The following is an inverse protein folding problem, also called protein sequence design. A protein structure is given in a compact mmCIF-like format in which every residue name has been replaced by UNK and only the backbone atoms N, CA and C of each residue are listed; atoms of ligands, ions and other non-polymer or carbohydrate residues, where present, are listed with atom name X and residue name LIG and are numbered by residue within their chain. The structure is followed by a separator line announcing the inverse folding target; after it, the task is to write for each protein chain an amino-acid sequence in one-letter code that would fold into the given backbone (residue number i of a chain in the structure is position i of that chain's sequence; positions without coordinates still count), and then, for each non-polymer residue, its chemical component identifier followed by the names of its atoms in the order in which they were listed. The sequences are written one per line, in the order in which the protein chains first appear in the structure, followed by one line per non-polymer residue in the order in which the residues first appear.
data_IF_040706627622
#
_entry.id   IF_040706627622
#
_cell.length_a   1.000
_cell.length_b   1.000
_cell.length_c   1.000
_cell.angle_alpha   90.00
_cell.angle_beta   90.00
_cell.angle_gamma   90.00
#
_symmetry.space_group_name_H-M   'P 1'
#
loop_
_entity.id
_entity.type
_entity.pdbx_description
1 polymer ?
#
# COMPACT_ATOMS: atom_id res chain seq x y z
N UNK A 1 42.26 -31.81 43.92
CA UNK A 1 41.10 -30.83 44.55
C UNK A 1 41.78 -29.52 43.38
N UNK A 2 42.41 -28.30 43.51
CA UNK A 2 42.76 -27.26 42.90
C UNK A 2 42.24 -27.44 41.30
N UNK A 3 42.83 -28.13 40.40
CA UNK A 3 43.20 -28.40 39.47
C UNK A 3 41.63 -29.02 38.77
N UNK A 4 40.63 -30.08 39.34
CA UNK A 4 39.56 -30.10 38.70
C UNK A 4 38.52 -28.18 39.18
N UNK A 5 38.89 -27.85 40.19
CA UNK A 5 37.94 -26.19 40.63
C UNK A 5 38.64 -25.54 39.56
N UNK A 6 39.81 -25.15 38.69
CA UNK A 6 40.15 -24.16 38.06
C UNK A 6 39.55 -24.62 36.53
N UNK A 7 39.25 -26.12 36.32
CA UNK A 7 38.76 -26.47 35.20
C UNK A 7 37.30 -26.43 34.82
N UNK A 8 36.49 -26.39 36.28
CA UNK A 8 35.20 -25.61 36.34
C UNK A 8 34.74 -24.25 36.15
N UNK A 9 35.98 -23.19 36.72
CA UNK A 9 35.40 -21.92 36.59
C UNK A 9 36.35 -21.63 35.05
N UNK A 10 37.12 -22.49 34.31
CA UNK A 10 37.37 -22.13 33.00
C UNK A 10 36.01 -22.39 32.39
N UNK A 11 35.38 -22.99 32.69
CA UNK A 11 34.16 -24.37 31.76
C UNK A 11 33.46 -22.60 31.95
N UNK A 12 33.33 -22.64 32.99
CA UNK A 12 31.81 -21.56 33.43
C UNK A 12 31.65 -20.65 32.38
N UNK A 13 33.31 -19.63 32.90
CA UNK A 13 33.28 -18.40 31.74
C UNK A 13 33.15 -18.59 30.21
N UNK A 14 33.67 -19.38 29.83
CA UNK A 14 33.61 -19.83 28.50
C UNK A 14 32.12 -20.18 28.19
N UNK A 15 31.29 -20.88 28.39
CA UNK A 15 29.73 -20.74 28.34
C UNK A 15 28.89 -19.46 28.88
N UNK A 16 29.74 -18.54 29.66
CA UNK A 16 28.84 -17.47 30.40
C UNK A 16 29.18 -16.26 29.00
N UNK A 17 30.71 -16.21 28.45
CA UNK A 17 30.64 -15.30 27.55
C UNK A 17 30.00 -15.65 26.45
N UNK A 18 29.84 -17.04 25.76
CA UNK A 18 28.99 -17.71 25.05
C UNK A 18 27.77 -17.44 24.91
N UNK A 19 27.01 -17.87 25.59
CA UNK A 19 25.61 -17.27 26.36
C UNK A 19 25.27 -15.80 25.56
N UNK A 20 26.34 -14.52 26.59
CA UNK A 20 26.25 -13.63 26.34
C UNK A 20 26.71 -12.78 25.00
N UNK A 21 27.47 -13.35 23.89
CA UNK A 21 27.14 -13.27 22.75
C UNK A 21 26.18 -13.60 21.83
N UNK A 22 25.26 -14.12 21.94
CA UNK A 22 24.02 -15.36 21.55
C UNK A 22 23.44 -14.00 21.68
N UNK A 23 22.69 -13.99 22.71
CA UNK A 23 22.34 -12.89 23.52
C UNK A 23 22.52 -11.42 23.03
N UNK A 24 23.50 -11.02 23.04
CA UNK A 24 23.70 -9.92 21.78
C UNK A 24 23.71 -9.88 21.03
N UNK A 25 23.70 -10.73 19.73
CA UNK A 25 23.47 -11.04 18.41
C UNK A 25 22.43 -11.26 18.63
N UNK A 26 21.29 -11.69 19.40
CA UNK A 26 19.92 -11.62 19.33
C UNK A 26 18.72 -10.00 19.50
N UNK A 27 20.13 -9.22 20.03
CA UNK A 27 19.29 -7.89 20.07
C UNK A 27 19.80 -7.09 19.12
N UNK A 28 21.30 -7.38 18.32
CA UNK A 28 21.65 -6.57 17.22
C UNK A 28 20.02 -6.89 15.85
N UNK A 29 19.69 -8.07 16.01
CA UNK A 29 18.49 -8.16 14.94
C UNK A 29 17.34 -7.61 14.88
N UNK A 30 16.94 -7.13 16.67
CA UNK A 30 15.70 -6.54 16.54
C UNK A 30 15.50 -4.74 16.08
N UNK A 31 16.91 -4.83 15.20
CA UNK A 31 17.03 -3.17 14.65
C UNK A 31 15.59 -3.26 13.52
N UNK A 32 14.33 -2.68 14.14
CA UNK A 32 13.34 -2.55 13.38
C UNK A 32 13.28 -1.67 12.56
N UNK A 33 13.46 -2.03 11.27
CA UNK A 33 13.19 -0.80 10.07
C UNK A 33 11.99 0.31 10.41
N UNK A 34 12.31 1.34 11.37
CA UNK A 34 11.25 2.22 11.44
C UNK A 34 10.70 2.65 10.36
N UNK A 35 9.57 2.07 10.03
CA UNK A 35 8.75 2.45 8.56
C UNK A 35 8.62 3.95 8.35
N UNK A 36 8.91 3.97 7.26
CA UNK A 36 8.20 6.22 6.80
C UNK A 36 7.41 6.13 6.64
N UNK A 37 6.99 7.18 6.89
CA UNK A 37 5.27 7.49 6.70
C UNK A 37 5.08 8.93 6.29
N UNK A 38 4.35 9.54 5.26
CA UNK A 38 3.83 10.81 5.42
C UNK A 38 2.91 11.43 5.54
N UNK A 39 2.23 12.02 6.29
CA UNK A 39 0.91 12.46 6.40
C UNK A 39 0.64 13.88 6.07
N UNK A 40 -0.85 14.11 5.81
CA UNK A 40 -0.96 15.45 5.89
C UNK A 40 -2.30 15.65 5.04
N UNK A 41 -3.14 16.71 4.35
CA UNK A 41 -4.11 17.04 3.46
C UNK A 41 -3.58 16.00 1.86
N UNK A 42 -4.66 15.25 1.37
CA UNK A 42 -3.97 15.01 0.57
C UNK A 42 -4.48 15.76 -0.84
N UNK A 43 -4.30 15.88 -1.86
CA UNK A 43 -4.69 16.51 -2.80
C UNK A 43 -4.35 15.35 -4.16
N UNK A 44 -5.78 14.74 -4.44
CA UNK A 44 -6.18 13.51 -5.50
C UNK A 44 -5.66 13.95 -6.65
N UNK A 45 -5.08 13.42 -7.65
CA UNK A 45 -4.20 13.29 -9.10
C UNK A 45 -4.82 12.88 -10.02
N UNK A 46 -5.47 11.34 -9.41
CA UNK A 46 -5.80 10.77 -10.42
C UNK A 46 -6.13 9.41 -9.43
N UNK A 47 -6.63 7.94 -9.95
CA UNK A 47 -7.53 7.19 -9.40
C UNK A 47 -6.28 6.20 -8.43
N UNK A 48 -4.92 6.22 -8.63
CA UNK A 48 -3.89 6.06 -7.49
C UNK A 48 -2.83 6.97 -7.66
N UNK A 49 -2.79 7.66 -7.79
CA UNK A 49 -1.64 8.66 -7.16
C UNK A 49 -2.32 10.23 -6.63
N UNK A 50 -1.64 10.57 -5.34
CA UNK A 50 -2.00 12.02 -4.22
C UNK A 50 -1.01 12.56 -4.41
N UNK A 51 -0.66 13.29 -3.89
CA UNK A 51 0.33 14.47 -3.25
C UNK A 51 -0.28 14.73 -1.70
N UNK A 52 0.52 14.58 -0.89
CA UNK A 52 1.01 15.56 0.49
C UNK A 52 1.78 16.61 0.42
N UNK A 53 2.09 17.72 0.22
CA UNK A 53 2.45 18.66 0.65
C UNK A 53 3.29 18.83 -1.03
N UNK A 54 4.69 18.56 -1.07
CA UNK A 54 5.81 18.43 -2.34
C UNK A 54 5.75 16.65 -2.62
N UNK A 55 5.17 16.03 -1.91
CA UNK A 55 5.71 14.02 -2.07
C UNK A 55 4.53 13.71 -3.00
N UNK A 56 4.72 13.62 -4.16
CA UNK A 56 4.42 12.56 -5.24
C UNK A 56 4.10 11.26 -4.72
N UNK A 57 2.99 10.78 -4.27
CA UNK A 57 2.58 9.25 -3.97
C UNK A 57 2.03 8.59 -4.81
N UNK A 58 2.44 7.00 -5.64
CA UNK A 58 1.51 6.74 -6.14
C UNK A 58 0.94 5.43 -5.14
N UNK A 59 -0.46 4.99 -4.92
CA UNK A 59 -0.67 3.88 -4.25
C UNK A 59 -0.11 2.81 -4.86
N UNK A 60 0.48 1.79 -4.00
CA UNK A 60 1.46 0.84 -3.92
C UNK A 60 0.46 -0.38 -4.43
N UNK A 61 0.52 -1.22 -5.22
CA UNK A 61 -0.35 -2.39 -5.01
C UNK A 61 -1.30 -2.79 -6.33
N UNK A 62 -1.82 -1.38 -6.50
CA UNK A 62 -2.81 -0.93 -7.45
C UNK A 62 -2.59 -0.32 -8.61
N UNK A 63 -3.73 -0.22 -9.80
CA UNK A 63 -3.58 0.26 -10.89
C UNK A 63 -5.22 0.81 -11.29
N UNK A 64 -5.13 2.02 -11.55
CA UNK A 64 -6.27 2.37 -11.75
C UNK A 64 -6.69 3.15 -13.28
N UNK A 65 -7.61 3.19 -14.21
CA UNK A 65 -7.98 3.86 -15.15
C UNK A 65 -7.68 5.10 -15.22
N UNK A 66 -6.47 5.28 -16.37
CA UNK A 66 -6.25 6.36 -16.87
C UNK A 66 -7.36 8.05 -17.07
N UNK A 67 -6.88 8.69 -16.76
CA UNK A 67 -7.92 10.20 -16.63
C UNK A 67 -8.85 9.94 -18.17
N UNK A 68 -8.26 9.85 -19.23
CA UNK A 68 -8.34 9.74 -20.40
C UNK A 68 -8.93 8.60 -20.80
N UNK A 69 -9.09 7.52 -19.61
CA UNK A 69 -9.38 6.30 -20.49
C UNK A 69 -10.74 6.00 -20.48
N UNK A 70 -11.54 5.70 -21.02
CA UNK A 70 -13.32 4.88 -21.16
C UNK A 70 -13.18 3.46 -21.09
N UNK A 71 -14.31 3.33 -21.04
CA UNK A 71 -14.57 2.19 -20.33
C UNK A 71 -15.71 1.61 -20.73
N UNK A 72 -16.98 0.59 -20.79
CA UNK A 72 -18.16 0.41 -21.50
C UNK A 72 -18.99 -0.03 -20.14
N UNK A 73 -20.11 0.98 -19.78
CA UNK A 73 -20.97 0.07 -18.82
C UNK A 73 -21.75 -1.31 -19.38
N UNK A 74 -22.57 -1.88 -18.68
CA UNK A 74 -23.37 -2.90 -18.66
C UNK A 74 -24.53 -2.65 -19.91
N UNK A 75 -24.78 -1.58 -20.52
CA UNK A 75 -25.60 -1.48 -21.66
C UNK A 75 -24.52 -1.02 -22.46
N UNK A 76 -23.46 -1.48 -23.13
CA UNK A 76 -22.50 -0.95 -23.64
C UNK A 76 -21.89 0.40 -24.02
N UNK A 77 -22.30 1.52 -23.08
CA UNK A 77 -22.18 3.01 -23.78
C UNK A 77 -21.02 2.88 -22.84
N UNK A 78 -19.89 4.16 -23.61
CA UNK A 78 -18.94 4.59 -23.18
C UNK A 78 -19.07 5.70 -21.92
N UNK A 79 -18.31 5.39 -21.07
CA UNK A 79 -17.98 6.07 -19.49
C UNK A 79 -16.33 6.51 -19.38
N UNK A 80 -16.01 7.45 -18.83
CA UNK A 80 -15.19 7.97 -18.33
C UNK A 80 -14.13 7.21 -17.20
N UNK A 81 -14.48 6.05 -17.23
CA UNK A 81 -13.81 5.31 -15.86
C UNK A 81 -12.05 6.29 -15.02
N UNK A 82 -11.51 6.16 -15.67
CA UNK A 82 -10.84 7.30 -14.79
C UNK A 82 -10.90 8.25 -14.23
N UNK A 83 -11.93 9.25 -14.46
CA UNK A 83 -12.62 10.09 -13.81
C UNK A 83 -13.45 9.73 -12.71
N UNK A 84 -14.09 8.51 -13.20
CA UNK A 84 -15.19 8.11 -11.39
C UNK A 84 -13.81 7.30 -10.80
N UNK A 85 -13.01 6.71 -11.16
CA UNK A 85 -11.60 6.49 -10.17
C UNK A 85 -11.15 7.74 -8.94
N UNK A 86 -11.02 8.33 -9.60
CA UNK A 86 -10.84 9.53 -9.40
C UNK A 86 -11.54 10.23 -8.50
N UNK A 87 -12.97 10.37 -8.47
CA UNK A 87 -14.01 10.54 -7.77
C UNK A 87 -14.37 10.08 -6.84
N UNK A 88 -14.34 8.46 -6.43
CA UNK A 88 -14.47 7.38 -5.50
C UNK A 88 -13.07 8.05 -4.78
N UNK A 89 -12.30 7.72 -4.98
CA UNK A 89 -11.23 8.05 -4.16
C UNK A 89 -11.28 9.62 -3.20
N UNK A 90 -11.89 10.39 -4.29
CA UNK A 90 -12.17 11.65 -3.17
C UNK A 90 -13.16 11.68 -2.15
N UNK A 91 -14.49 11.29 -2.55
CA UNK A 91 -15.76 10.85 -2.06
C UNK A 91 -15.46 9.83 -0.37
N UNK A 92 -14.31 8.90 -1.00
CA UNK A 92 -13.92 7.82 0.18
C UNK A 92 -13.19 8.47 1.58
N UNK A 93 -12.10 9.52 0.59
CA UNK A 93 -11.63 9.87 1.68
C UNK A 93 -12.54 11.23 2.21
N UNK A 94 -13.46 12.15 1.94
CA UNK A 94 -13.92 12.82 2.53
C UNK A 94 -15.25 12.18 3.35
N UNK A 95 -15.65 11.27 3.06
CA UNK A 95 -17.04 10.55 3.90
C UNK A 95 -15.97 9.96 5.08
N UNK A 96 -14.89 9.55 5.08
CA UNK A 96 -14.12 8.73 6.37
C UNK A 96 -14.08 10.24 7.03
N UNK A 97 -13.27 11.22 6.40
CA UNK A 97 -13.00 12.11 7.26
C UNK A 97 -13.97 12.58 8.07
N UNK A 98 -15.27 13.22 7.40
CA UNK A 98 -16.51 13.55 7.98
C UNK A 98 -17.03 12.63 8.62
N UNK A 99 -17.28 11.10 8.89
CA UNK A 99 -17.67 10.44 9.82
C UNK A 99 -17.13 9.83 10.97
N UNK A 100 -15.86 10.22 11.16
CA UNK A 100 -14.76 9.83 12.14
C UNK A 100 -14.09 11.09 12.17
N UNK A 101 -14.42 12.15 12.27
CA UNK A 101 -13.67 13.61 12.61
C UNK A 101 -12.33 13.40 11.99
N UNK A 102 -11.48 12.85 10.90
CA UNK A 102 -10.61 12.33 10.44
C UNK A 102 -9.60 13.64 9.79
N UNK A 103 -8.49 14.09 10.27
CA UNK A 103 -7.77 15.76 9.45
C UNK A 103 -6.83 15.09 8.20
N UNK A 104 -6.44 13.79 8.13
CA UNK A 104 -5.10 13.70 7.46
C UNK A 104 -5.27 12.36 7.03
N UNK A 105 -4.58 12.32 5.70
CA UNK A 105 -4.08 11.12 4.88
C UNK A 105 -2.75 10.34 5.46
N UNK A 106 -2.36 9.52 5.82
CA UNK A 106 -0.91 8.77 6.35
C UNK A 106 -1.01 7.33 5.19
N UNK A 107 0.37 7.86 4.44
CA UNK A 107 0.90 7.03 3.81
C UNK A 107 2.07 6.66 4.29
N UNK A 108 2.54 5.10 4.37
CA UNK A 108 3.16 4.24 4.92
C UNK A 108 4.31 3.88 3.51
N UNK A 109 6.03 3.79 3.38
CA UNK A 109 6.29 3.35 2.39
C UNK A 109 7.68 2.86 2.87
N UNK A 110 8.20 2.17 1.38
CA UNK A 110 9.69 2.00 2.12
C UNK A 110 10.59 2.23 0.77
N UNK A 111 10.19 2.47 -0.21
CA UNK A 111 10.39 2.68 -1.77
C UNK A 111 9.94 4.03 -2.89
N UNK A 112 10.95 4.23 -3.73
CA UNK A 112 10.27 4.95 -4.91
C UNK A 112 10.33 4.56 -5.98
N UNK A 113 9.50 4.98 -6.76
CA UNK A 113 9.13 4.60 -7.79
C UNK A 113 10.00 5.48 -9.11
N UNK A 114 10.53 4.59 -10.25
CA UNK A 114 11.50 5.26 -11.04
C UNK A 114 11.39 6.90 -11.44
N UNK A 115 10.02 7.07 -11.67
CA UNK A 115 9.51 8.79 -11.61
C UNK A 115 9.91 9.41 -10.24
N UNK A 116 10.76 8.67 -9.19
CA UNK A 116 11.13 9.58 -8.07
C UNK A 116 9.32 9.60 -7.38
N UNK A 117 8.08 9.06 -7.23
CA UNK A 117 7.33 8.48 -6.75
C UNK A 117 7.64 7.95 -5.31
N UNK A 118 7.13 8.06 -4.62
CA UNK A 118 6.50 7.45 -3.18
C UNK A 118 5.59 6.02 -3.49
N UNK A 119 6.20 5.30 -3.25
CA UNK A 119 5.07 3.88 -3.64
C UNK A 119 4.57 3.30 -1.75
N UNK A 120 3.28 4.24 -2.02
CA UNK A 120 2.71 4.33 -0.53
C UNK A 120 1.39 3.36 -0.60
N UNK A 121 1.08 2.64 0.95
CA UNK A 121 -0.23 2.16 1.10
C UNK A 121 -0.48 3.22 1.91
N UNK A 122 -1.51 3.59 1.84
CA UNK A 122 -2.31 5.24 2.49
C UNK A 122 -3.29 5.26 3.29
N UNK A 123 -4.00 5.04 4.07
CA UNK A 123 -4.93 5.46 4.93
C UNK A 123 -5.60 6.52 5.52
N UNK A 124 -6.45 6.78 5.33
CA UNK A 124 -7.30 8.26 6.20
C UNK A 124 -7.27 7.63 8.03
N UNK A 125 -6.47 8.68 8.63
CA UNK A 125 -6.16 8.62 10.02
C UNK A 125 -4.66 7.52 10.47
N UNK A 126 -4.68 7.83 11.61
CA UNK A 126 -2.69 7.35 11.80
C UNK A 126 -3.21 5.53 11.87
N UNK A 127 -4.72 5.07 12.54
CA UNK A 127 -4.93 3.85 12.75
C UNK A 127 -4.75 2.90 11.56
N UNK A 128 -4.41 3.14 10.46
CA UNK A 128 -4.48 1.91 9.40
C UNK A 128 -5.64 1.13 9.14
N UNK A 129 -7.03 1.86 9.54
CA UNK A 129 -8.24 1.05 9.06
C UNK A 129 -8.62 1.51 7.85
N UNK A 130 -8.90 2.93 7.63
CA UNK A 130 -9.67 3.69 6.26
C UNK A 130 -8.21 3.06 5.04
N UNK A 131 -8.40 2.02 4.44
CA UNK A 131 -6.94 1.88 3.40
C UNK A 131 -7.89 2.13 2.34
N UNK A 132 -6.67 3.03 1.55
CA UNK A 132 -7.39 3.66 0.14
C UNK A 132 -7.22 2.78 -0.60
N UNK A 133 -5.64 2.18 -0.65
CA UNK A 133 -5.73 1.38 -1.79
C UNK A 133 -6.42 0.05 -2.11
N UNK A 134 -6.70 -0.82 -0.90
CA UNK A 134 -7.72 -1.96 -0.77
C UNK A 134 -8.99 -1.08 -1.18
N UNK A 135 -9.58 -0.04 -0.60
CA UNK A 135 -11.28 0.56 -0.71
C UNK A 135 -11.50 0.65 -2.67
N UNK A 136 -9.84 1.20 -3.23
CA UNK A 136 -9.82 1.20 -4.45
C UNK A 136 -10.14 -0.01 -5.73
N UNK A 137 -9.57 -0.91 -5.19
CA UNK A 137 -9.85 -2.44 -5.48
C UNK A 137 -11.08 -3.05 -5.28
N UNK A 138 -11.46 -2.86 -3.77
CA UNK A 138 -12.56 -3.51 -3.28
C UNK A 138 -13.85 -2.77 -3.79
N UNK A 139 -13.85 -1.61 -4.28
CA UNK A 139 -15.11 -0.83 -5.14
C UNK A 139 -15.29 -1.18 -6.68
N UNK A 140 -14.06 -1.44 -7.46
CA UNK A 140 -14.21 -2.15 -8.59
C UNK A 140 -13.31 -0.39 -9.35
N UNK A 141 -12.48 -0.04 -8.60
CA UNK A 141 -11.85 1.79 -9.04
C UNK A 141 -10.55 1.30 -9.38
N UNK A 142 -10.19 0.54 -9.16
CA UNK A 142 -8.69 -0.08 -9.57
C UNK A 142 -8.46 -1.69 -9.62
N UNK A 143 -7.34 -1.86 -10.28
CA UNK A 143 -7.08 -3.25 -10.28
C UNK A 143 -6.12 -3.87 -9.41
N UNK A 144 -5.98 -4.46 -9.15
CA UNK A 144 -4.40 -4.84 -8.28
C UNK A 144 -3.41 -5.55 -9.49
N UNK A 145 -2.71 -4.34 -8.71
CA UNK A 145 -1.28 -4.43 -10.00
C UNK A 145 -0.16 -5.61 -9.30
N UNK A 146 -0.37 -6.94 -9.69
CA UNK A 146 0.25 -7.99 -9.86
C UNK A 146 1.54 -8.00 -10.15
N UNK A 147 2.40 -6.95 -10.67
CA UNK A 147 3.54 -6.78 -11.01
C UNK A 147 4.53 -6.40 -9.95
N UNK A 148 3.71 -5.50 -8.61
CA UNK A 148 4.43 -4.94 -7.81
C UNK A 148 3.96 -5.99 -6.45
N UNK A 149 2.77 -6.33 -6.35
CA UNK A 149 2.03 -6.84 -5.00
C UNK A 149 0.87 -8.06 -5.56
N UNK A 150 0.56 -9.30 -4.88
CA UNK A 150 -0.32 -9.59 -4.79
C UNK A 150 -1.67 -9.39 -3.90
N UNK A 151 -1.58 -8.50 -2.87
CA UNK A 151 -1.79 -8.51 -1.52
C UNK A 151 -3.87 -7.67 -1.53
N UNK A 152 -3.75 -6.91 -3.22
CA UNK A 152 -5.33 -6.91 -3.02
C UNK A 152 -5.96 -7.85 -4.01
N UNK A 153 -5.27 -9.00 -4.31
CA UNK A 153 -6.01 -9.93 -5.01
C UNK A 153 -7.23 -10.32 -5.09
N UNK A 154 -7.52 -10.56 -3.96
CA UNK A 154 -8.58 -10.71 -2.89
C UNK A 154 -9.78 -10.26 -3.07
N UNK A 155 -9.11 -8.85 -3.08
CA UNK A 155 -10.12 -7.99 -2.81
C UNK A 155 -10.76 -7.78 -4.40
N UNK A 156 -9.99 -7.64 -5.04
CA UNK A 156 -10.50 -7.80 -6.54
C UNK A 156 -10.95 -8.60 -7.10
N UNK A 157 -10.62 -10.36 -6.82
CA UNK A 157 -11.71 -11.03 -7.06
C UNK A 157 -13.37 -11.13 -6.29
N UNK A 158 -13.37 -10.37 -5.68
CA UNK A 158 -14.64 -9.98 -4.93
C UNK A 158 -15.05 -8.80 -5.78
N UNK A 159 -14.65 -8.12 -5.74
CA UNK A 159 -15.31 -6.87 -6.98
C UNK A 159 -15.53 -7.27 -8.12
N UNK A 160 -14.89 -8.29 -8.42
CA UNK A 160 -15.21 -8.88 -9.92
C UNK A 160 -16.79 -9.55 -9.92
N UNK A 161 -16.57 -10.95 -8.74
CA UNK A 161 -17.45 -11.51 -8.26
C UNK A 161 -18.88 -10.81 -8.15
N UNK A 162 -18.61 -9.51 -7.83
CA UNK A 162 -19.99 -8.60 -7.30
C UNK A 162 -20.56 -7.39 -8.54
N UNK A 163 -19.27 -7.55 -9.96
CA UNK A 163 -19.76 -6.49 -10.98
C UNK A 163 -19.59 -5.00 -10.46
N UNK A 164 -18.26 -5.15 -9.60
CA UNK A 164 -18.53 -3.68 -8.56
C UNK A 164 -17.74 -2.70 -9.82
N UNK A 165 -18.15 -1.73 -10.30
CA UNK A 165 -16.99 -0.36 -10.82
C UNK A 165 -16.97 -0.48 -12.13
N UNK A 166 -15.77 -0.86 -12.33
CA UNK A 166 -15.05 -1.19 -14.02
C UNK A 166 -15.39 -2.90 -13.92
N UNK A 167 -15.93 -3.93 -13.52
CA UNK A 167 -16.07 -4.93 -13.51
C UNK A 167 -17.32 -5.31 -14.09
N UNK A 168 -18.25 -4.27 -13.96
CA UNK A 168 -19.96 -4.31 -14.11
C UNK A 168 -20.04 -4.17 -16.16
N UNK A 169 -19.12 -3.66 -16.55
CA UNK A 169 -18.79 -3.89 -18.26
C UNK A 169 -17.38 -3.99 -18.78
N UNK A 170 -17.10 -3.85 -19.86
CA UNK A 170 -15.76 -3.99 -20.57
C UNK A 170 -14.75 -2.47 -20.13
N UNK A 171 -13.56 -3.01 -20.17
CA UNK A 171 -12.76 -2.23 -20.01
C UNK A 171 -10.84 -3.06 -20.39
N UNK A 172 -10.49 -2.02 -20.73
CA UNK A 172 -8.63 -2.53 -21.28
C UNK A 172 -8.35 -2.40 -19.53
N UNK A 173 -7.37 -3.35 -19.39
CA UNK A 173 -6.80 -2.99 -18.26
C UNK A 173 -5.81 -1.83 -18.48
N UNK A 174 -5.72 -1.04 -16.98
CA UNK A 174 -4.70 0.48 -17.02
C UNK A 174 -3.30 0.20 -17.57
N UNK A 175 -2.56 -0.84 -17.50
CA UNK A 175 -1.43 -0.99 -18.26
C UNK A 175 -0.59 -0.88 -19.38
N UNK A 176 -2.33 -1.98 -19.86
CA UNK A 176 -2.48 -2.10 -21.55
C UNK A 176 -3.11 -0.56 -21.85
N UNK A 177 -3.71 0.03 -21.37
CA UNK A 177 -4.07 0.95 -22.08
C UNK A 177 -3.13 1.70 -22.12
N UNK A 178 -1.92 2.44 -21.71
CA UNK A 178 -0.69 2.96 -21.08
C UNK A 178 0.07 2.61 -22.33
N UNK A 179 0.39 1.66 -22.87
CA UNK A 179 0.98 0.66 -23.82
C UNK A 179 0.66 1.20 -24.95
N UNK A 180 -1.08 1.22 -25.21
CA UNK A 180 -2.15 1.32 -26.71
C UNK A 180 -1.56 2.73 -27.37
N UNK A 181 -1.80 3.46 -26.21
CA UNK A 181 -1.82 5.00 -25.98
C UNK A 181 -0.41 5.58 -25.72
N UNK A 182 0.84 5.32 -26.08
CA UNK A 182 1.89 6.27 -25.79
C UNK A 182 1.99 6.92 -26.89
#
# INVERSE_FOLDING_TARGET
TKILERKWMSLTKKLSLSLFSIFFLFFITQLHSQEKFISGKAKIVDGDSIRIEKHRIRLLGIDAPEMKQLCKDKNNEDYACGHLSKNFLISFIDDVKNLKNLKEVFCYYSEFDKYNRVLGECFVGPKRIYNLNQAMVLSGHAVAYLRYSDKYLKDQEEAMIKKKGIWSGEFIFPEEWRKKNK
#
